data_IF_703272618360
#
_entry.id   IF_703272618360
#
_cell.length_a   1.000
_cell.length_b   1.000
_cell.length_c   1.000
_cell.angle_alpha   90.00
_cell.angle_beta   90.00
_cell.angle_gamma   90.00
#
_symmetry.space_group_name_H-M   'P 1'
#
loop_
_entity.id
_entity.type
_entity.pdbx_description
1 polymer ?
#
# COMPACT_ATOMS: atom_id res chain seq x y z
N UNK A 1 -2.84 -27.68 0.08
CA UNK A 1 -3.05 -26.28 -1.19
C UNK A 1 -1.79 -25.37 -1.45
N UNK A 2 -1.73 -25.43 -2.67
CA UNK A 2 -0.67 -24.18 -2.85
C UNK A 2 -1.31 -22.80 -2.81
N UNK A 3 -0.85 -22.26 -1.71
CA UNK A 3 -1.33 -20.67 -1.80
C UNK A 3 -1.30 -19.84 -2.71
N UNK A 4 -2.22 -19.75 -3.47
CA UNK A 4 -2.23 -19.51 -4.29
C UNK A 4 -1.97 -17.54 -3.84
N UNK A 5 -0.93 -17.26 -4.25
CA UNK A 5 -0.38 -15.35 -4.22
C UNK A 5 -1.34 -14.80 -4.66
N UNK A 6 -1.96 -14.11 -4.09
CA UNK A 6 -2.85 -13.03 -4.74
C UNK A 6 -1.79 -11.93 -4.99
N UNK A 7 -1.88 -11.34 -6.38
CA UNK A 7 -1.91 -10.74 -6.88
C UNK A 7 -1.88 -9.16 -6.17
N UNK A 8 -1.33 -8.56 -5.99
CA UNK A 8 -1.86 -6.47 -5.06
C UNK A 8 -2.63 -5.86 -6.08
N UNK A 9 -3.80 -5.81 -5.80
CA UNK A 9 -4.97 -4.52 -6.77
C UNK A 9 -4.14 -3.23 -6.90
N UNK A 10 -3.02 -3.48 -7.57
CA UNK A 10 -2.41 -2.11 -8.32
C UNK A 10 -2.41 -2.20 -9.95
N UNK A 11 -2.73 -0.87 -10.44
CA UNK A 11 -3.37 -1.04 -12.20
C UNK A 11 -1.99 -1.55 -12.26
N UNK A 12 -2.03 -2.33 -14.29
CA UNK A 12 -0.77 -2.52 -14.78
C UNK A 12 -0.24 -1.67 -15.19
N UNK A 13 -0.96 -0.14 -15.26
CA UNK A 13 0.03 1.27 -15.87
C UNK A 13 1.15 0.89 -14.55
N UNK A 14 1.50 0.46 -13.50
CA UNK A 14 2.57 0.41 -13.07
C UNK A 14 3.33 -0.61 -12.37
N UNK A 15 4.41 -0.36 -12.74
CA UNK A 15 5.70 -1.59 -12.66
C UNK A 15 5.77 -1.86 -11.50
N UNK A 16 5.03 -3.05 -10.58
CA UNK A 16 5.35 -3.59 -9.38
C UNK A 16 7.25 -3.86 -9.26
N UNK A 17 7.51 -3.29 -8.50
CA UNK A 17 9.22 -4.06 -8.00
C UNK A 17 9.44 -5.18 -7.25
N UNK A 18 8.67 -4.68 -5.82
CA UNK A 18 8.74 -5.27 -4.56
C UNK A 18 7.69 -5.02 -3.92
N UNK A 19 7.17 -5.30 -3.08
CA UNK A 19 6.41 -4.66 -1.81
C UNK A 19 6.34 -5.71 -0.42
N UNK A 20 5.85 -4.98 0.49
CA UNK A 20 5.68 -6.01 1.77
C UNK A 20 4.08 -5.61 2.21
N UNK A 21 3.16 -6.65 2.83
CA UNK A 21 2.27 -6.99 3.33
C UNK A 21 2.36 -6.33 4.73
N UNK A 22 1.37 -5.09 5.03
CA UNK A 22 1.80 -4.35 6.10
C UNK A 22 0.34 -5.33 7.23
N UNK A 23 -0.68 -5.57 6.73
CA UNK A 23 -2.06 -6.27 7.11
C UNK A 23 -2.72 -6.78 6.18
N UNK A 24 -3.57 -7.76 6.31
CA UNK A 24 -4.18 -7.89 5.25
C UNK A 24 -5.72 -9.17 6.09
N UNK A 25 -6.77 -8.91 5.72
CA UNK A 25 -7.84 -9.05 6.39
C UNK A 25 -9.08 -9.51 4.98
N UNK A 26 -10.43 -10.08 5.24
CA UNK A 26 -11.30 -10.19 4.76
C UNK A 26 -11.99 -8.67 3.57
N UNK A 27 -11.86 -7.44 4.70
CA UNK A 27 -12.31 -6.62 4.22
C UNK A 27 -11.28 -5.48 3.87
N UNK A 28 -9.68 -5.95 4.51
CA UNK A 28 -8.73 -4.62 4.06
C UNK A 28 -7.36 -5.01 4.18
N UNK A 29 -6.85 -4.74 3.43
CA UNK A 29 -5.08 -4.98 2.78
C UNK A 29 -4.35 -3.84 2.63
N UNK A 30 -3.37 -3.33 3.47
CA UNK A 30 -2.71 -2.78 3.55
C UNK A 30 -1.42 -3.54 3.37
N UNK A 31 -0.38 -2.39 2.43
CA UNK A 31 0.86 -2.56 1.78
C UNK A 31 1.62 -1.66 1.42
N UNK A 32 3.25 -1.77 1.46
CA UNK A 32 4.31 -1.08 1.28
C UNK A 32 4.80 -1.49 -0.14
N UNK A 33 4.78 -0.95 -1.10
CA UNK A 33 5.25 -1.23 -2.11
C UNK A 33 5.92 -0.19 -3.12
N UNK A 34 6.91 -1.18 -3.38
CA UNK A 34 7.87 -0.15 -4.57
C UNK A 34 7.65 -0.35 -6.40
N UNK A 35 6.86 1.16 -6.90
CA UNK A 35 6.86 0.44 -7.95
C UNK A 35 7.21 1.63 -9.16
N UNK A 36 7.49 1.83 -10.18
CA UNK A 36 8.25 2.43 -11.52
C UNK A 36 6.68 2.60 -12.22
N UNK A 37 6.99 3.99 -12.53
CA UNK A 37 6.35 4.82 -13.52
C UNK A 37 6.92 5.79 -14.01
N UNK A 38 6.85 5.60 -15.64
CA UNK A 38 7.80 6.95 -16.49
C UNK A 38 8.91 7.03 -16.37
N UNK A 39 9.57 5.51 -16.00
CA UNK A 39 11.23 5.25 -15.63
C UNK A 39 11.74 5.60 -14.27
N UNK A 40 10.38 6.63 -13.36
CA UNK A 40 11.04 6.45 -11.93
C UNK A 40 10.70 5.67 -11.11
N UNK A 41 11.07 5.33 -10.14
CA UNK A 41 10.66 4.09 -8.92
C UNK A 41 10.62 5.06 -7.64
N UNK A 42 9.03 4.65 -7.11
CA UNK A 42 8.53 5.51 -5.83
C UNK A 42 8.41 4.34 -4.91
N UNK A 43 7.68 4.40 -3.63
CA UNK A 43 7.32 3.75 -2.70
C UNK A 43 6.11 4.10 -2.83
N UNK A 44 4.80 3.69 -2.72
CA UNK A 44 3.55 3.39 -2.05
C UNK A 44 3.16 3.02 -0.84
N UNK A 45 2.81 3.77 -0.26
CA UNK A 45 1.41 3.47 1.04
C UNK A 45 0.33 2.74 0.17
N UNK A 46 -0.39 1.79 0.23
CA UNK A 46 -1.59 1.43 -0.21
C UNK A 46 -1.91 1.22 0.85
N UNK A 47 -3.91 1.89 1.32
CA UNK A 47 -5.01 0.87 1.53
C UNK A 47 -6.01 0.48 0.94
N UNK A 48 -6.27 -1.34 0.66
CA UNK A 48 -7.42 -1.29 -0.03
C UNK A 48 -8.53 -1.64 1.15
N UNK A 49 -9.82 -1.69 0.44
CA UNK A 49 -11.03 -1.84 1.09
C UNK A 49 -11.66 -3.16 0.01
N UNK A 50 -12.09 -4.23 0.47
CA UNK A 50 -12.74 -5.45 -0.13
C UNK A 50 -14.25 -4.75 -0.02
N UNK A 51 -14.70 -4.82 -1.66
CA UNK A 51 -16.55 -4.32 -1.96
C UNK A 51 -16.51 -5.02 -2.81
N UNK A 52 -18.48 -5.18 -2.96
CA UNK A 52 -19.08 -5.99 -3.86
C UNK A 52 -19.27 -4.63 -4.98
N UNK A 53 -18.32 -5.43 -6.40
CA UNK A 53 -18.74 -5.19 -7.85
C UNK A 53 -20.12 -5.30 -8.09
N UNK A 54 -21.11 -4.21 -8.16
CA UNK A 54 -22.45 -4.50 -8.36
C UNK A 54 -22.65 -5.53 -9.93
N UNK A 55 -21.76 -4.96 -10.97
CA UNK A 55 -22.10 -5.12 -12.09
C UNK A 55 -21.30 -7.10 -12.15
N UNK A 56 -20.43 -7.17 -11.50
CA UNK A 56 -19.94 -8.45 -11.95
C UNK A 56 -19.76 -9.32 -10.76
N UNK A 57 -21.35 -9.11 -10.04
CA UNK A 57 -21.58 -9.04 -8.48
C UNK A 57 -20.66 -10.08 -7.90
N UNK A 58 -19.36 -9.86 -8.07
CA UNK A 58 -18.08 -10.34 -7.03
C UNK A 58 -17.51 -9.22 -6.13
N UNK A 59 -16.68 -9.38 -5.19
CA UNK A 59 -15.60 -8.82 -4.35
C UNK A 59 -14.65 -8.54 -4.96
N UNK A 60 -14.06 -7.20 -5.25
CA UNK A 60 -13.25 -6.85 -5.08
C UNK A 60 -12.48 -5.80 -4.77
N UNK A 61 -10.80 -5.90 -4.66
CA UNK A 61 -10.40 -4.30 -4.26
C UNK A 61 -10.37 -3.27 -4.17
N UNK A 62 -11.19 -2.03 -3.31
CA UNK A 62 -10.95 -1.05 -4.36
C UNK A 62 -10.06 -0.17 -3.42
N UNK A 63 -9.39 0.44 -4.23
CA UNK A 63 -8.35 1.47 -3.46
C UNK A 63 -8.93 2.66 -2.26
N UNK A 64 -8.94 2.10 -1.42
CA UNK A 64 -9.01 3.24 -0.31
C UNK A 64 -8.14 4.50 0.04
N UNK A 65 -7.19 4.16 0.49
CA UNK A 65 -5.85 5.54 0.67
C UNK A 65 -4.64 4.99 -0.32
N UNK A 66 -3.83 6.20 -0.67
CA UNK A 66 -2.47 6.17 -1.42
C UNK A 66 -1.71 7.52 -1.29
N UNK A 67 -0.66 6.84 -0.92
CA UNK A 67 0.57 8.02 0.06
C UNK A 67 1.86 7.85 -0.76
N UNK A 68 2.59 8.60 -1.94
CA UNK A 68 3.50 8.36 -2.43
C UNK A 68 4.64 8.54 -1.73
N UNK A 69 5.78 8.24 -1.52
CA UNK A 69 7.22 8.51 -1.17
C UNK A 69 7.92 8.93 -2.36
N UNK A 70 8.64 9.99 -3.03
CA UNK A 70 9.00 10.26 -4.89
C UNK A 70 10.60 10.17 -4.28
N UNK A 71 11.42 10.43 -3.39
CA UNK A 71 12.98 10.38 -3.30
C UNK A 71 13.33 9.81 -1.63
N UNK A 72 14.50 10.15 -1.77
CA UNK A 72 15.07 9.96 -0.28
C UNK A 72 15.15 11.09 0.88
N UNK A 73 15.18 12.64 0.13
CA UNK A 73 14.83 13.33 0.98
C UNK A 73 13.14 13.41 1.58
N UNK A 74 12.27 12.85 1.03
CA UNK A 74 11.13 13.02 1.14
C UNK A 74 10.88 12.12 2.20
N UNK A 75 11.48 10.80 1.86
CA UNK A 75 11.31 9.60 3.37
C UNK A 75 12.39 10.28 4.17
N UNK A 76 13.27 10.51 4.33
CA UNK A 76 14.13 11.06 5.39
C UNK A 76 13.08 12.30 6.63
N UNK A 77 12.18 12.76 5.77
CA UNK A 77 11.70 14.18 6.23
C UNK A 77 10.72 13.05 6.82
N UNK A 78 9.56 12.51 6.16
CA UNK A 78 8.62 11.64 7.16
C UNK A 78 8.44 10.67 7.85
N UNK A 79 10.09 10.02 7.82
CA UNK A 79 10.38 9.00 8.90
C UNK A 79 11.10 9.86 10.63
N UNK A 80 11.80 10.84 10.48
CA UNK A 80 11.79 11.66 11.24
C UNK A 80 10.65 12.38 12.04
N UNK A 81 9.52 12.90 11.25
CA UNK A 81 8.68 13.10 12.21
C UNK A 81 7.36 12.25 12.55
N UNK A 82 7.29 10.96 12.08
CA UNK A 82 6.97 9.70 12.43
C UNK A 82 7.99 9.38 14.02
N UNK A 83 9.04 8.78 13.77
CA UNK A 83 10.35 9.01 15.08
C UNK A 83 9.93 10.09 15.51
N UNK A 84 9.77 11.03 15.90
CA UNK A 84 9.74 12.39 16.48
C UNK A 84 7.96 11.93 17.28
N UNK A 85 7.05 12.19 16.58
CA UNK A 85 5.95 11.68 17.23
C UNK A 85 5.66 9.99 17.89
N UNK A 86 6.32 9.02 17.71
CA UNK A 86 6.18 7.96 18.14
C UNK A 86 6.34 7.98 19.83
N UNK A 87 7.12 8.31 20.75
CA UNK A 87 6.81 8.60 21.95
C UNK A 87 5.29 8.38 22.91
N UNK A 88 4.57 9.68 22.16
CA UNK A 88 3.48 9.84 22.05
C UNK A 88 2.10 8.60 21.95
N UNK A 89 2.80 7.61 21.36
CA UNK A 89 1.43 6.36 21.10
C UNK A 89 1.68 5.50 22.25
N UNK A 90 2.66 5.61 23.31
CA UNK A 90 2.83 4.85 24.35
C UNK A 90 2.46 5.34 25.94
N UNK A 91 2.34 6.99 25.92
CA UNK A 91 1.74 7.89 26.97
C UNK A 91 0.45 7.96 27.14
N UNK A 92 -0.04 6.35 27.84
CA UNK A 92 -1.15 6.85 28.90
C UNK A 92 -1.30 8.04 29.92
#
# INVERSE_FOLDING_TARGET
MAEVSEKLPISEFYKVVDYVTIFKSEKWWEAIVVFESFGRRSIGLYLWQKRLDKEKNQEVWRRKHKFNVRNLDEWNKLKNAIEQLTPKLVSK
#
